data_IF_212935859557
#
_entry.id   IF_212935859557
#
_cell.length_a   1.000
_cell.length_b   1.000
_cell.length_c   1.000
_cell.angle_alpha   90.00
_cell.angle_beta   90.00
_cell.angle_gamma   90.00
#
_symmetry.space_group_name_H-M   'P 1'
#
loop_
_entity.id
_entity.type
_entity.pdbx_description
1 polymer ?
#
# COMPACT_ATOMS: atom_id res chain seq x y z
N UNK A 1 -11.86 13.47 -25.32
CA UNK A 1 -10.60 12.40 -26.05
C UNK A 1 -12.20 10.98 -26.11
N UNK A 2 -11.59 10.30 -27.50
CA UNK A 2 -12.38 9.08 -27.75
C UNK A 2 -11.46 8.79 -26.73
N UNK A 3 -12.88 7.53 -26.04
CA UNK A 3 -12.81 6.09 -24.86
C UNK A 3 -12.06 5.40 -25.66
N UNK A 4 -10.42 5.03 -25.07
CA UNK A 4 -9.79 3.87 -25.55
C UNK A 4 -10.42 2.55 -25.25
N UNK A 5 -10.42 1.64 -26.32
CA UNK A 5 -10.85 0.15 -26.08
C UNK A 5 -9.45 -1.04 -25.35
N UNK A 6 -8.47 -0.20 -25.98
CA UNK A 6 -7.17 -1.05 -25.40
C UNK A 6 -7.42 -1.27 -23.77
N UNK A 7 -6.92 -2.27 -23.78
CA UNK A 7 -6.19 -2.78 -22.23
C UNK A 7 -4.59 -3.12 -21.80
N UNK A 8 -4.66 -2.77 -20.56
CA UNK A 8 -3.00 -3.33 -20.37
C UNK A 8 -3.35 -4.31 -19.28
N UNK A 9 -2.39 -4.91 -18.64
CA UNK A 9 -2.25 -5.58 -17.09
C UNK A 9 -0.75 -5.70 -17.19
N UNK A 10 -0.45 -5.03 -15.68
CA UNK A 10 1.19 -5.21 -15.39
C UNK A 10 1.34 -6.37 -14.23
N UNK A 11 2.26 -6.57 -13.68
CA UNK A 11 2.86 -7.38 -12.40
C UNK A 11 4.33 -7.59 -12.19
N UNK A 12 5.00 -7.52 -11.53
CA UNK A 12 6.22 -8.13 -10.97
C UNK A 12 6.44 -9.89 -11.78
N UNK A 13 7.59 -10.21 -12.02
CA UNK A 13 7.85 -11.11 -12.88
C UNK A 13 7.90 -12.59 -11.97
N UNK A 14 8.23 -12.44 -10.73
CA UNK A 14 7.72 -13.35 -9.89
C UNK A 14 7.53 -13.00 -8.58
N UNK A 15 6.53 -13.56 -7.59
CA UNK A 15 6.19 -12.92 -6.40
C UNK A 15 6.29 -14.77 -5.63
N UNK A 16 7.20 -15.05 -4.50
CA UNK A 16 7.48 -15.71 -3.68
C UNK A 16 6.92 -15.53 -2.30
N UNK A 17 6.52 -16.12 -1.30
CA UNK A 17 5.56 -16.11 -0.38
C UNK A 17 5.90 -17.54 0.93
N UNK A 18 5.83 -17.20 1.77
CA UNK A 18 6.16 -18.28 3.08
C UNK A 18 7.18 -18.14 3.84
N UNK A 19 7.18 -19.19 5.07
CA UNK A 19 7.70 -19.09 6.28
C UNK A 19 9.12 -19.36 5.92
N UNK A 20 10.23 -18.23 6.79
CA UNK A 20 11.79 -18.55 6.26
C UNK A 20 12.17 -18.12 4.99
N UNK A 21 11.73 -17.11 4.05
CA UNK A 21 12.07 -17.59 2.71
C UNK A 21 13.33 -16.68 2.60
N UNK A 22 14.00 -15.57 3.75
CA UNK A 22 15.10 -15.26 3.63
C UNK A 22 16.09 -15.78 3.13
N UNK A 23 16.12 -17.76 3.99
CA UNK A 23 17.50 -18.27 3.49
C UNK A 23 17.43 -18.33 2.04
N UNK A 24 16.42 -18.40 1.20
CA UNK A 24 16.36 -18.60 0.10
C UNK A 24 17.28 -17.60 -1.24
N UNK A 25 16.79 -16.51 -0.32
CA UNK A 25 17.23 -14.77 -0.92
C UNK A 25 18.11 -15.10 -1.64
N UNK A 26 19.66 -15.58 -1.02
CA UNK A 26 21.31 -16.15 -1.80
C UNK A 26 20.92 -16.56 -3.16
N UNK A 27 20.09 -17.31 -3.24
CA UNK A 27 19.77 -18.75 -4.51
C UNK A 27 18.82 -18.02 -5.73
N UNK A 28 17.58 -17.84 -5.07
CA UNK A 28 16.97 -16.56 -5.79
C UNK A 28 17.93 -15.57 -6.70
N UNK A 29 18.14 -14.45 -5.43
CA UNK A 29 19.07 -13.23 -6.28
C UNK A 29 20.20 -13.44 -7.10
N UNK A 30 20.74 -14.72 -7.04
CA UNK A 30 21.80 -15.19 -8.15
C UNK A 30 21.13 -15.29 -9.14
N UNK A 31 19.58 -15.50 -8.92
CA UNK A 31 19.06 -15.38 -10.93
C UNK A 31 19.02 -13.85 -11.66
N UNK A 32 19.22 -12.73 -11.02
CA UNK A 32 18.91 -12.18 -11.68
C UNK A 32 20.33 -10.97 -11.49
N UNK A 33 21.58 -11.23 -10.86
CA UNK A 33 23.02 -10.87 -10.83
C UNK A 33 23.85 -11.55 -9.87
N UNK A 34 24.66 -11.03 -9.46
CA UNK A 34 25.88 -11.56 -8.94
C UNK A 34 26.30 -10.80 -7.83
N UNK A 35 25.99 -9.99 -7.53
CA UNK A 35 26.29 -9.36 -6.26
C UNK A 35 25.49 -8.51 -5.79
N UNK A 36 24.26 -8.45 -4.73
CA UNK A 36 23.54 -7.90 -4.58
C UNK A 36 23.99 -6.46 -3.42
N UNK A 37 23.60 -5.10 -3.67
CA UNK A 37 22.95 -4.40 -2.63
C UNK A 37 21.85 -3.82 -1.79
N UNK A 38 21.70 -4.39 -0.68
CA UNK A 38 20.86 -4.34 0.11
C UNK A 38 20.52 -2.93 0.63
N UNK A 39 19.36 -2.42 0.62
CA UNK A 39 18.74 -0.73 1.26
C UNK A 39 17.72 -1.50 2.27
N UNK A 40 18.48 -1.45 3.60
CA UNK A 40 18.01 -2.25 4.44
C UNK A 40 17.29 -1.15 5.81
N UNK A 41 16.17 -0.99 5.88
CA UNK A 41 15.23 0.08 6.69
C UNK A 41 15.74 -0.17 7.90
N UNK A 42 16.75 1.19 8.36
CA UNK A 42 17.09 1.31 9.86
C UNK A 42 16.29 0.65 11.08
N UNK A 43 15.13 0.49 11.18
CA UNK A 43 14.08 0.02 12.18
C UNK A 43 14.51 -1.30 12.24
N UNK A 44 14.87 -2.03 10.94
CA UNK A 44 14.62 -3.83 10.95
C UNK A 44 16.19 -3.87 10.99
N UNK A 45 17.32 -3.14 10.70
CA UNK A 45 18.04 -3.84 10.45
C UNK A 45 19.42 -4.93 11.61
N UNK A 46 19.18 -3.98 12.97
CA UNK A 46 19.29 -4.88 13.85
C UNK A 46 19.17 -5.63 14.10
N UNK A 47 17.54 -6.43 13.41
CA UNK A 47 16.68 -7.76 13.83
C UNK A 47 17.31 -8.65 12.59
N UNK A 48 17.58 -7.94 11.47
CA UNK A 48 17.83 -8.92 10.35
C UNK A 48 18.72 -9.23 9.91
N UNK A 49 19.91 -8.35 9.90
CA UNK A 49 21.23 -8.39 9.77
C UNK A 49 21.89 -9.67 9.63
N UNK A 50 22.06 -10.03 11.14
CA UNK A 50 22.73 -11.74 11.32
C UNK A 50 21.94 -12.71 10.41
N UNK A 51 20.41 -12.62 10.47
CA UNK A 51 19.99 -13.82 9.40
C UNK A 51 20.33 -13.33 8.43
N UNK A 52 20.21 -12.53 7.79
CA UNK A 52 20.99 -12.57 6.37
C UNK A 52 22.04 -12.70 5.81
N UNK A 53 23.28 -12.25 6.94
CA UNK A 53 24.59 -12.26 7.04
C UNK A 53 24.86 -14.00 7.11
N UNK A 54 23.87 -14.57 7.81
CA UNK A 54 23.77 -15.96 7.95
C UNK A 54 23.40 -17.12 6.55
N UNK A 55 22.50 -16.96 5.81
CA UNK A 55 21.95 -16.98 4.90
C UNK A 55 23.15 -16.93 3.76
N UNK A 56 23.92 -15.75 3.52
CA UNK A 56 24.45 -15.56 2.58
C UNK A 56 26.02 -16.41 2.47
N UNK A 57 26.28 -16.41 3.85
CA UNK A 57 27.53 -17.02 4.42
C UNK A 57 27.35 -18.96 3.81
N UNK A 58 26.13 -19.21 4.63
CA UNK A 58 25.68 -21.03 4.35
C UNK A 58 25.58 -20.97 2.78
N UNK A 59 25.05 -19.76 1.99
CA UNK A 59 25.44 -20.18 0.32
C UNK A 59 27.01 -19.94 -0.55
N UNK A 60 27.43 -19.03 0.24
CA UNK A 60 29.16 -18.68 0.13
C UNK A 60 28.81 -17.85 -0.91
N UNK A 61 28.00 -17.10 -1.09
CA UNK A 61 27.68 -15.31 -1.77
C UNK A 61 27.95 -14.36 -0.43
N UNK A 62 28.43 -12.75 -1.41
CA UNK A 62 28.51 -12.09 -0.49
C UNK A 62 27.21 -10.97 -0.99
N UNK A 63 27.17 -9.35 -0.20
CA UNK A 63 26.74 -9.28 -0.37
C UNK A 63 27.10 -7.56 0.17
N UNK A 64 26.48 -6.53 -0.49
CA UNK A 64 26.94 -4.97 0.21
C UNK A 64 25.53 -4.61 0.97
N UNK A 65 25.71 -3.17 1.68
CA UNK A 65 24.16 -2.88 2.40
C UNK A 65 24.53 -1.53 2.70
N UNK A 66 23.63 -0.77 2.87
CA UNK A 66 23.51 0.52 3.41
C UNK A 66 22.38 0.39 4.37
N UNK A 67 21.82 1.28 5.81
CA UNK A 67 21.04 1.26 6.28
C UNK A 67 20.06 2.62 5.36
N UNK A 68 19.27 2.79 5.56
CA UNK A 68 17.73 3.25 5.02
C UNK A 68 17.33 4.19 6.07
N UNK A 69 16.86 5.29 6.22
CA UNK A 69 16.14 6.03 7.22
C UNK A 69 15.72 7.19 6.32
N UNK A 70 14.51 7.37 6.63
CA UNK A 70 13.90 9.02 6.18
C UNK A 70 13.19 8.45 4.98
N UNK A 71 12.96 9.68 4.56
CA UNK A 71 11.60 9.33 2.99
C UNK A 71 12.46 8.68 1.51
N UNK A 72 11.69 8.38 0.80
CA UNK A 72 11.64 8.08 -0.61
C UNK A 72 11.97 9.50 -0.69
N UNK A 73 12.83 10.29 -0.94
CA UNK A 73 13.21 11.64 -1.42
C UNK A 73 14.70 11.41 -2.23
N UNK A 74 15.00 12.44 -2.75
CA UNK A 74 15.77 12.59 -4.06
C UNK A 74 17.27 12.44 -3.81
N UNK A 75 17.78 13.04 -2.47
CA UNK A 75 18.69 12.49 -2.24
C UNK A 75 19.17 11.29 -1.21
N UNK A 76 18.20 10.44 -1.05
CA UNK A 76 18.27 8.95 -0.14
C UNK A 76 18.31 8.46 -1.83
N UNK A 77 17.83 8.65 -2.81
CA UNK A 77 17.62 8.07 -3.92
C UNK A 77 19.12 8.27 -4.32
N UNK A 78 19.62 8.92 -4.35
CA UNK A 78 21.31 9.59 -5.36
C UNK A 78 22.30 8.88 -3.93
N UNK A 79 22.42 8.82 -2.71
CA UNK A 79 23.08 8.42 -2.11
C UNK A 79 23.15 6.44 -1.92
N UNK A 80 22.12 5.95 -2.12
CA UNK A 80 21.45 4.87 -2.54
C UNK A 80 22.26 4.47 -4.27
N UNK A 81 22.03 4.98 -4.81
CA UNK A 81 22.95 4.77 -6.29
C UNK A 81 24.34 4.76 -6.19
N UNK A 82 24.57 5.97 -5.25
CA UNK A 82 26.19 6.39 -5.19
C UNK A 82 27.01 5.06 -4.72
N UNK A 83 26.21 4.63 -3.59
CA UNK A 83 26.79 3.91 -2.73
C UNK A 83 27.15 2.10 -3.32
N UNK A 84 25.80 2.02 -4.10
CA UNK A 84 25.94 0.89 -5.25
C UNK A 84 26.71 0.51 -6.24
N UNK A 85 26.86 2.00 -6.79
CA UNK A 85 27.70 1.84 -8.18
C UNK A 85 29.00 1.35 -7.28
N UNK A 86 29.67 2.27 -6.23
CA UNK A 86 30.88 2.12 -5.61
C UNK A 86 31.21 0.59 -5.15
N UNK A 87 29.98 -0.02 -5.15
CA UNK A 87 30.12 -1.45 -4.06
C UNK A 87 30.86 -2.70 -5.03
N UNK A 88 30.62 -2.35 -6.57
CA UNK A 88 30.72 -3.55 -7.45
C UNK A 88 30.10 -4.29 -7.60
N UNK A 89 28.54 -4.06 -7.02
CA UNK A 89 27.00 -4.95 -7.12
C UNK A 89 26.14 -4.24 -8.31
N UNK A 90 25.59 -5.12 -8.64
CA UNK A 90 24.81 -5.26 -9.85
C UNK A 90 22.85 -5.69 -10.01
N UNK A 91 22.82 -5.83 -8.32
CA UNK A 91 20.93 -6.01 -8.35
C UNK A 91 20.93 -4.78 -7.08
N UNK A 92 19.91 -4.40 -6.94
CA UNK A 92 19.47 -3.55 -6.30
C UNK A 92 18.23 -5.04 -5.06
N UNK A 93 18.60 -4.68 -3.46
CA UNK A 93 17.42 -5.51 -3.15
C UNK A 93 16.75 -4.12 -1.70
N UNK A 94 15.61 -3.71 -1.83
CA UNK A 94 14.58 -3.17 -0.90
C UNK A 94 14.30 -4.21 -0.16
N UNK A 95 14.83 -3.83 1.64
CA UNK A 95 14.36 -4.91 2.44
C UNK A 95 14.14 -3.86 3.33
N UNK A 96 12.47 -3.78 4.04
CA UNK A 96 12.14 -2.58 4.90
C UNK A 96 10.93 -2.62 4.71
N UNK A 97 10.15 -1.20 4.95
CA UNK A 97 9.13 -0.85 5.03
C UNK A 97 8.64 -0.13 3.68
N UNK A 98 7.89 0.90 3.40
CA UNK A 98 7.39 1.30 1.90
C UNK A 98 7.62 2.08 1.89
N UNK A 99 8.52 3.30 2.59
CA UNK A 99 9.48 4.17 2.32
C UNK A 99 11.18 3.54 1.52
N UNK A 100 11.48 2.72 2.38
CA UNK A 100 12.77 2.00 1.92
C UNK A 100 12.42 1.02 0.57
N UNK A 101 11.43 0.43 0.39
CA UNK A 101 10.89 -0.19 -0.85
C UNK A 101 11.05 1.02 -2.08
N UNK A 102 10.59 1.43 -2.06
CA UNK A 102 9.87 3.20 -3.05
C UNK A 102 11.40 3.58 -3.19
N UNK A 103 12.00 3.96 -2.25
CA UNK A 103 13.48 4.62 -2.78
C UNK A 103 14.36 3.40 -3.08
N UNK A 104 14.53 2.02 -2.87
CA UNK A 104 14.97 0.86 -3.81
C UNK A 104 14.49 0.88 -5.29
N UNK A 105 12.92 1.16 -5.31
CA UNK A 105 12.55 1.09 -6.95
C UNK A 105 13.06 2.22 -7.42
N UNK A 106 13.46 3.11 -7.31
CA UNK A 106 13.65 4.19 -7.68
C UNK A 106 15.05 3.93 -8.31
N UNK A 107 15.84 3.67 -7.18
CA UNK A 107 17.34 3.82 -7.28
C UNK A 107 17.79 2.42 -8.55
N UNK A 108 17.19 1.34 -8.49
CA UNK A 108 17.10 0.36 -9.46
C UNK A 108 17.17 0.66 -11.26
N UNK A 109 15.16 1.32 -11.03
CA UNK A 109 15.24 1.98 -11.95
C UNK A 109 15.86 2.85 -13.18
N UNK A 110 16.74 3.70 -11.96
CA UNK A 110 17.64 4.94 -12.82
C UNK A 110 19.13 4.54 -13.32
N UNK A 111 19.48 3.23 -12.20
CA UNK A 111 20.53 2.34 -12.78
C UNK A 111 20.42 1.62 -13.83
N UNK A 112 19.18 1.14 -14.09
CA UNK A 112 18.50 -0.05 -15.08
C UNK A 112 19.50 -1.38 -14.67
N UNK A 113 19.05 -1.44 -13.16
CA UNK A 113 19.62 -2.89 -12.37
C UNK A 113 18.30 -3.56 -12.12
N UNK A 114 18.24 -4.81 -12.22
CA UNK A 114 17.29 -5.66 -11.66
C UNK A 114 16.86 -5.33 -9.87
N UNK A 115 15.67 -5.35 -9.64
CA UNK A 115 15.62 -5.27 -8.23
C UNK A 115 14.67 -6.38 -7.17
N UNK A 116 15.14 -6.55 -6.25
CA UNK A 116 14.49 -7.84 -5.34
C UNK A 116 13.51 -6.96 -4.30
N UNK A 117 12.24 -6.89 -3.95
CA UNK A 117 11.54 -6.09 -3.10
C UNK A 117 11.20 -7.40 -1.85
N UNK A 118 11.74 -6.88 -0.90
CA UNK A 118 11.47 -7.73 0.24
C UNK A 118 10.93 -7.20 1.43
N UNK A 119 9.65 -6.84 1.41
CA UNK A 119 8.55 -6.10 2.81
C UNK A 119 8.79 -6.63 3.93
N UNK A 120 9.06 -5.83 5.26
CA UNK A 120 9.42 -6.29 6.31
C UNK A 120 7.94 -6.43 7.26
N UNK A 121 7.13 -5.61 6.54
CA UNK A 121 5.48 -5.64 7.08
C UNK A 121 4.49 -5.49 5.84
N UNK A 122 3.57 -6.22 6.03
CA UNK A 122 2.44 -6.43 5.16
C UNK A 122 1.45 -4.98 5.37
N UNK A 123 2.16 -3.68 5.16
CA UNK A 123 1.51 -2.78 5.79
C UNK A 123 1.22 -1.28 4.55
N UNK A 124 1.02 -1.79 3.47
CA UNK A 124 0.36 -1.30 2.02
C UNK A 124 0.60 -2.63 1.09
N UNK A 125 0.58 -1.77 0.08
CA UNK A 125 0.31 -2.89 -1.06
C UNK A 125 1.52 -2.19 -2.47
N UNK A 126 2.27 -1.19 -1.95
CA UNK A 126 3.85 -1.38 -2.52
C UNK A 126 4.68 -2.29 -3.05
N UNK A 127 4.64 -3.07 -2.27
CA UNK A 127 5.65 -4.05 -2.66
C UNK A 127 5.40 -4.91 -3.89
N UNK A 128 3.98 -5.00 -4.38
CA UNK A 128 4.08 -5.93 -5.82
C UNK A 128 3.91 -4.60 -7.02
N UNK A 129 3.66 -3.48 -6.75
CA UNK A 129 3.06 -2.48 -7.34
C UNK A 129 4.43 -1.96 -8.43
N UNK A 130 4.16 -1.52 -9.81
CA UNK A 130 5.15 -0.98 -10.38
C UNK A 130 5.16 0.17 -10.48
N UNK A 131 4.72 0.59 -9.38
CA UNK A 131 4.97 2.44 -9.22
C UNK A 131 5.41 2.64 -7.44
N UNK A 132 6.10 3.86 -7.73
CA UNK A 132 6.71 4.32 -6.55
C UNK A 132 6.65 5.83 -6.40
N UNK A 133 6.76 6.39 -5.01
CA UNK A 133 6.34 7.22 -4.59
C UNK A 133 7.47 8.09 -3.86
N UNK A 134 7.13 9.46 -4.69
CA UNK A 134 8.47 10.37 -4.43
C UNK A 134 7.90 11.25 -3.34
N UNK A 135 9.45 11.73 -2.40
CA UNK A 135 8.86 12.72 -1.15
C UNK A 135 9.45 13.72 -0.84
N UNK A 136 9.35 14.66 -0.51
CA UNK A 136 10.67 15.93 -0.19
C UNK A 136 10.90 15.13 1.26
N UNK A 137 12.48 15.47 1.39
CA UNK A 137 12.47 15.08 3.34
C UNK A 137 12.13 15.02 4.35
N UNK A 138 10.97 16.14 3.98
CA UNK A 138 10.23 16.05 4.91
C UNK A 138 8.53 15.63 4.78
N UNK A 139 8.88 14.87 3.92
CA UNK A 139 7.40 13.76 3.99
C UNK A 139 6.22 14.85 3.10
N UNK A 140 6.15 15.58 2.69
CA UNK A 140 5.21 16.16 1.46
C UNK A 140 5.55 15.05 0.41
N UNK A 141 4.45 14.51 -0.12
CA UNK A 141 4.56 13.86 -1.24
C UNK A 141 4.51 15.26 -2.49
N UNK A 142 5.75 14.28 -3.36
CA UNK A 142 5.81 15.40 -4.60
C UNK A 142 5.05 15.11 -5.97
N UNK A 143 5.16 12.64 -5.92
CA UNK A 143 4.71 12.64 -7.52
C UNK A 143 4.68 11.23 -7.22
N UNK A 144 4.02 10.29 -7.69
CA UNK A 144 3.85 9.03 -7.81
C UNK A 144 4.35 8.95 -9.07
N UNK A 145 5.09 7.98 -9.64
CA UNK A 145 6.18 7.46 -10.74
C UNK A 145 6.51 6.22 -11.14
N UNK A 146 6.03 5.47 -12.51
CA UNK A 146 5.81 4.39 -13.08
C UNK A 146 7.56 4.02 -13.10
N UNK A 147 7.63 2.02 -12.72
CA UNK A 147 8.71 1.87 -12.57
C UNK A 147 9.13 1.62 -14.38
N UNK A 148 10.17 1.90 -14.87
CA UNK A 148 10.34 1.15 -16.35
C UNK A 148 10.38 0.15 -16.75
N UNK A 149 10.49 -0.84 -15.85
CA UNK A 149 10.75 -2.21 -15.68
C UNK A 149 9.62 -2.55 -14.44
N UNK A 150 8.97 -4.21 -14.98
CA UNK A 150 8.64 -4.88 -13.47
C UNK A 150 9.59 -4.55 -12.40
N UNK A 151 8.99 -5.28 -11.06
CA UNK A 151 10.67 -5.54 -10.10
C UNK A 151 10.31 -7.46 -10.55
N UNK A 152 11.77 -7.56 -10.49
CA UNK A 152 12.23 -8.89 -10.70
C UNK A 152 11.37 -10.16 -9.80
N UNK A 153 11.71 -9.88 -8.72
CA UNK A 153 11.66 -10.75 -7.60
C UNK A 153 10.57 -9.60 -6.58
N UNK A 154 9.33 -10.34 -6.08
CA UNK A 154 9.08 -9.63 -4.36
C UNK A 154 9.23 -10.46 -4.09
N UNK A 155 9.40 -10.86 -2.55
CA UNK A 155 9.85 -12.29 -2.08
C UNK A 155 9.98 -11.45 -0.90
N UNK A 156 8.24 -12.37 -0.09
CA UNK A 156 7.60 -12.19 1.23
C UNK A 156 8.25 -13.42 2.33
N UNK A 157 8.77 -13.44 3.61
CA UNK A 157 9.47 -13.92 4.36
C UNK A 157 7.96 -13.76 5.34
N UNK A 158 7.23 -14.42 5.57
CA UNK A 158 5.92 -14.51 6.49
C UNK A 158 6.05 -14.66 7.84
N UNK A 159 7.54 -15.30 8.10
CA UNK A 159 7.69 -15.08 9.55
C UNK A 159 8.28 -13.63 9.88
N UNK A 160 8.95 -12.78 8.90
CA UNK A 160 9.21 -11.72 9.62
C UNK A 160 7.75 -10.17 9.41
N UNK A 161 6.68 -10.83 8.70
CA UNK A 161 5.72 -10.10 8.74
C UNK A 161 5.01 -10.49 10.11
N UNK A 162 4.81 -12.29 10.30
CA UNK A 162 4.28 -12.34 11.36
C UNK A 162 4.96 -11.22 13.03
N UNK A 163 6.35 -11.16 13.18
CA UNK A 163 6.67 -10.52 14.04
C UNK A 163 6.91 -8.92 14.09
N UNK A 164 6.06 -8.42 12.93
CA UNK A 164 5.96 -7.01 12.44
C UNK A 164 4.78 -6.42 13.27
N UNK A 165 5.08 -5.07 13.99
CA UNK A 165 4.08 -4.62 14.49
C UNK A 165 2.51 -4.82 14.20
N UNK A 166 1.55 -5.08 14.85
CA UNK A 166 0.32 -5.79 14.45
C UNK A 166 -0.32 -4.21 13.83
N UNK A 167 -0.13 -3.11 14.33
CA UNK A 167 -0.53 -2.16 13.68
C UNK A 167 -0.29 -1.79 12.27
N UNK A 168 0.65 -2.13 11.93
CA UNK A 168 1.20 -1.82 10.13
C UNK A 168 0.40 -2.93 9.78
N UNK A 169 0.26 -4.10 10.28
CA UNK A 169 -0.28 -5.31 9.68
C UNK A 169 -2.03 -5.18 9.16
N UNK A 170 -2.44 -4.28 10.45
CA UNK A 170 -4.19 -3.54 10.30
C UNK A 170 -3.86 -2.28 8.81
N UNK A 171 -3.35 -1.46 9.32
CA UNK A 171 -2.98 -0.32 8.59
C UNK A 171 -3.15 -1.20 6.70
N UNK A 172 -2.68 -1.92 6.79
CA UNK A 172 -2.31 -2.75 5.08
C UNK A 172 -3.76 -3.41 5.05
N UNK A 173 -4.34 -3.80 5.71
CA UNK A 173 -5.88 -4.54 5.78
C UNK A 173 -6.96 -3.19 4.94
N UNK A 174 -6.29 -1.96 5.93
CA UNK A 174 -7.18 -1.36 5.55
C UNK A 174 -6.76 -0.17 4.06
N UNK A 175 -5.51 -0.59 3.59
CA UNK A 175 -5.28 0.13 2.21
C UNK A 175 -6.06 -0.37 0.95
N UNK A 176 -5.97 -2.06 1.58
CA UNK A 176 -6.24 -3.39 0.45
C UNK A 176 -7.68 -3.34 0.15
N UNK A 177 -8.55 -3.57 1.38
CA UNK A 177 -10.08 -3.36 1.00
C UNK A 177 -10.68 -2.07 0.53
N UNK A 178 -9.62 -0.79 0.29
CA UNK A 178 -10.24 -0.41 -0.76
C UNK A 178 -10.03 -0.33 -2.34
N UNK A 179 -8.95 -1.18 -2.53
CA UNK A 179 -8.65 -2.06 -3.56
C UNK A 179 -10.20 -1.96 -4.53
N UNK A 180 -10.72 -2.91 -4.17
CA UNK A 180 -12.27 -3.51 -4.37
C UNK A 180 -13.30 -2.53 -5.13
N UNK A 181 -13.38 -1.86 -3.99
CA UNK A 181 -14.47 -0.41 -4.25
C UNK A 181 -14.41 0.47 -5.51
N UNK A 182 -12.94 0.99 -5.46
CA UNK A 182 -12.29 2.07 -6.20
C UNK A 182 -12.39 0.98 -7.53
N UNK A 183 -11.60 -0.25 -7.62
CA UNK A 183 -11.81 -0.84 -8.71
C UNK A 183 -13.52 -0.90 -9.70
N UNK A 184 -14.29 -0.78 -8.63
CA UNK A 184 -15.69 -0.83 -8.99
C UNK A 184 -16.26 0.29 -9.51
N UNK A 185 -15.79 1.37 -8.91
CA UNK A 185 -15.69 3.20 -9.12
C UNK A 185 -15.55 3.27 -10.44
N UNK A 186 -14.24 2.70 -11.06
CA UNK A 186 -13.80 3.00 -11.71
C UNK A 186 -13.99 2.27 -12.87
N UNK A 187 -14.44 0.78 -13.21
CA UNK A 187 -15.36 0.17 -13.61
C UNK A 187 -16.04 1.12 -14.56
N UNK A 188 -17.31 1.67 -13.59
CA UNK A 188 -18.17 2.08 -13.74
C UNK A 188 -18.39 3.32 -14.98
N UNK A 189 -16.81 4.08 -14.26
CA UNK A 189 -17.00 5.61 -15.21
C UNK A 189 -15.83 4.95 -16.22
N UNK A 190 -15.48 4.30 -16.67
CA UNK A 190 -14.47 3.53 -17.98
C UNK A 190 -13.31 4.17 -17.57
N UNK A 191 -12.95 4.73 -16.17
CA UNK A 191 -11.30 5.06 -15.87
C UNK A 191 -10.23 4.46 -16.43
N UNK A 192 -8.92 5.10 -16.41
CA UNK A 192 -7.34 4.33 -16.84
C UNK A 192 -7.52 3.85 -15.52
N UNK A 193 -6.31 2.78 -15.52
CA UNK A 193 -5.05 2.35 -15.22
C UNK A 193 -4.26 2.98 -15.06
N UNK A 194 -3.58 2.45 -13.85
CA UNK A 194 -1.99 2.68 -13.81
C UNK A 194 -0.75 2.44 -14.60
N UNK A 195 -1.14 1.12 -15.71
CA UNK A 195 0.03 0.74 -16.19
C UNK A 195 0.38 1.47 -17.29
N UNK A 196 0.02 2.53 -18.08
CA UNK A 196 0.60 3.01 -18.67
C UNK A 196 -0.62 4.64 -19.04
N UNK A 197 -0.36 5.33 -20.31
CA UNK A 197 -1.15 6.25 -20.59
C UNK A 197 -2.57 5.69 -21.51
N UNK A 198 -3.81 5.91 -21.24
CA UNK A 198 -4.91 5.81 -22.19
C UNK A 198 -5.24 4.50 -21.80
N UNK A 199 -5.17 3.64 -20.98
CA UNK A 199 -5.09 2.24 -21.01
C UNK A 199 -6.20 1.76 -20.29
N UNK A 200 -7.23 0.66 -20.45
CA UNK A 200 -8.61 0.44 -19.32
C UNK A 200 -7.88 -1.02 -18.89
N UNK A 201 -8.69 -1.08 -17.36
CA UNK A 201 -8.28 -2.22 -16.82
C UNK A 201 -8.87 -3.31 -17.74
N UNK A 202 -8.32 -4.66 -17.40
CA UNK A 202 -8.51 -5.89 -17.36
C UNK A 202 -9.55 -6.26 -16.86
N UNK A 203 -10.20 -7.89 -17.31
CA UNK A 203 -11.22 -8.38 -15.99
C UNK A 203 -10.29 -8.87 -15.62
N UNK A 204 -8.97 -9.54 -15.53
CA UNK A 204 -7.86 -10.30 -14.85
C UNK A 204 -8.00 -8.86 -13.42
N UNK A 205 -7.47 -7.83 -13.12
CA UNK A 205 -7.48 -6.66 -12.88
C UNK A 205 -8.59 -6.65 -11.75
N UNK A 206 -9.76 -6.99 -12.32
CA UNK A 206 -10.59 -6.81 -11.70
C UNK A 206 -11.19 -8.09 -10.49
N UNK A 207 -10.67 -9.01 -11.17
CA UNK A 207 -11.09 -10.39 -10.50
C UNK A 207 -9.72 -10.37 -9.69
N UNK A 208 -8.55 -10.01 -9.26
CA UNK A 208 -8.00 -9.86 -8.67
C UNK A 208 -8.08 -9.02 -7.22
N UNK A 209 -8.97 -7.90 -7.60
CA UNK A 209 -9.33 -6.20 -6.80
C UNK A 209 -10.68 -7.62 -6.04
N UNK A 210 -11.29 -7.91 -6.21
CA UNK A 210 -12.52 -8.89 -6.01
C UNK A 210 -11.99 -9.54 -5.18
N UNK A 211 -10.88 -11.06 -5.46
CA UNK A 211 -10.51 -12.10 -4.38
C UNK A 211 -9.32 -11.07 -3.28
N UNK A 212 -8.87 -10.21 -3.72
CA UNK A 212 -8.76 -9.48 -2.52
C UNK A 212 -9.32 -8.82 -1.66
N UNK A 213 -10.98 -8.19 -1.60
CA UNK A 213 -11.76 -7.95 -1.20
C UNK A 213 -12.60 -9.86 -0.43
N UNK A 214 -12.55 -10.62 -1.31
CA UNK A 214 -13.11 -12.21 -0.35
C UNK A 214 -12.34 -12.39 0.36
N UNK A 215 -10.92 -12.26 0.31
CA UNK A 215 -9.79 -12.73 1.19
C UNK A 215 -9.76 -11.79 2.82
N UNK A 216 -9.56 -10.90 2.57
CA UNK A 216 -9.77 -9.83 3.34
C UNK A 216 -11.06 -9.91 4.66
N UNK A 217 -12.17 -10.38 4.15
CA UNK A 217 -13.73 -10.69 4.81
C UNK A 217 -13.81 -11.67 5.45
N UNK A 218 -12.96 -12.81 4.64
CA UNK A 218 -13.01 -14.09 5.23
C UNK A 218 -11.65 -14.18 6.30
N UNK A 219 -10.37 -13.62 6.11
CA UNK A 219 -9.64 -14.01 7.23
C UNK A 219 -9.17 -13.22 7.90
N UNK A 220 -9.65 -11.60 7.49
CA UNK A 220 -8.55 -10.34 8.19
C UNK A 220 -8.81 -10.62 9.36
N UNK A 221 -9.71 -10.84 10.45
CA UNK A 221 -9.87 -10.96 11.84
C UNK A 221 -9.14 -11.87 12.52
N UNK A 222 -8.71 -13.16 11.65
CA UNK A 222 -8.15 -14.34 11.96
C UNK A 222 -6.51 -13.83 12.30
N UNK A 223 -5.96 -13.22 10.65
CA UNK A 223 -5.10 -12.84 10.22
C UNK A 223 -4.18 -11.63 11.66
N UNK A 224 -5.09 -11.03 11.92
CA UNK A 224 -4.62 -9.84 12.70
C UNK A 224 -4.19 -10.51 13.90
N UNK A 225 -5.34 -11.12 14.43
CA UNK A 225 -5.23 -12.14 15.68
C UNK A 225 -3.22 -12.69 15.61
N UNK A 226 -3.25 -13.38 14.57
CA UNK A 226 -2.25 -14.14 14.26
C UNK A 226 -0.98 -13.18 14.41
N UNK A 227 -0.71 -12.33 13.92
CA UNK A 227 -0.20 -11.06 13.97
C UNK A 227 0.50 -10.75 15.29
N UNK A 228 -0.88 -10.76 16.31
CA UNK A 228 -0.99 -10.27 17.49
C UNK A 228 0.16 -11.09 18.63
N UNK A 229 -0.36 -12.55 18.09
CA UNK A 229 0.51 -13.64 18.59
C UNK A 229 1.54 -14.03 18.16
N UNK A 230 1.78 -13.49 17.08
CA UNK A 230 3.34 -13.68 16.18
C UNK A 230 3.69 -15.29 15.66
N UNK A 231 2.09 -15.71 15.11
CA UNK A 231 2.08 -17.63 14.38
C UNK A 231 1.78 -17.06 12.79
N UNK A 232 2.06 -17.97 12.42
CA UNK A 232 2.39 -18.04 10.88
C UNK A 232 1.25 -18.95 11.02
N UNK A 233 0.09 -18.50 9.90
CA UNK A 233 -0.95 -19.64 10.18
C UNK A 233 -1.68 -19.21 8.23
N UNK A 234 -2.21 -19.92 8.01
CA UNK A 234 -3.01 -19.91 6.94
C UNK A 234 -3.67 -19.00 6.16
N UNK A 235 -4.42 -18.38 7.27
CA UNK A 235 -4.85 -17.16 7.52
C UNK A 235 -4.34 -15.62 6.94
N UNK A 236 -2.93 -15.55 8.01
CA UNK A 236 -2.07 -14.86 8.23
C UNK A 236 -1.34 -14.83 6.39
N UNK A 237 -1.36 -16.06 5.92
CA UNK A 237 -0.65 -16.31 4.38
C UNK A 237 -1.22 -15.63 3.53
N UNK A 238 -2.72 -15.84 3.84
CA UNK A 238 -3.99 -15.36 2.97
C UNK A 238 -3.80 -13.69 2.74
N UNK A 239 -4.00 -12.97 3.92
CA UNK A 239 -4.18 -11.83 4.18
C UNK A 239 -2.39 -11.17 4.15
N UNK A 240 -1.47 -11.54 3.88
CA UNK A 240 0.04 -11.34 3.25
C UNK A 240 -0.42 -10.63 1.88
N UNK A 241 -0.54 -12.26 1.43
CA UNK A 241 -0.92 -12.18 -0.57
C UNK A 241 -1.99 -10.71 -0.46
N UNK A 242 -2.70 -10.58 0.15
CA UNK A 242 -3.96 -10.31 -0.37
C UNK A 242 -3.48 -8.63 0.32
N UNK A 243 -2.71 -8.17 0.73
CA UNK A 243 -1.98 -6.86 1.58
C UNK A 243 -0.87 -6.60 0.24
N UNK A 244 -0.21 -7.28 -0.16
CA UNK A 244 1.12 -7.11 -0.63
C UNK A 244 1.35 -7.28 -2.26
N UNK A 245 0.34 -8.31 -2.60
CA UNK A 245 0.30 -8.70 -4.18
C UNK A 245 -1.29 -8.27 -4.47
N UNK A 246 -2.09 -8.59 -3.84
CA UNK A 246 -3.48 -8.76 -4.77
C UNK A 246 -4.05 -7.28 -4.74
N UNK A 247 -4.16 -6.44 -3.73
CA UNK A 247 -3.62 -4.79 -3.72
C UNK A 247 -3.44 -4.00 -4.77
N UNK A 248 -1.72 -4.76 -4.34
CA UNK A 248 -0.92 -3.64 -5.64
C UNK A 248 -1.55 -4.30 -6.76
N UNK A 249 -1.54 -5.23 -7.20
CA UNK A 249 -2.15 -5.54 -8.41
C UNK A 249 -2.98 -5.29 -9.24
N UNK A 250 -4.21 -4.92 -8.37
CA UNK A 250 -5.25 -4.90 -8.17
C UNK A 250 -5.61 -2.92 -8.08
N UNK A 251 -5.10 -2.04 -7.88
CA UNK A 251 -5.22 -0.80 -8.07
C UNK A 251 -4.22 -0.18 -8.77
N UNK A 252 -3.03 -1.29 -9.30
CA UNK A 252 -2.33 -0.84 -10.40
C UNK A 252 -3.23 -1.25 -11.12
N UNK A 253 -3.79 -1.86 -12.04
CA UNK A 253 -4.45 -2.73 -12.47
C UNK A 253 -5.84 -2.21 -13.02
N UNK A 254 -6.54 -1.65 -12.26
CA UNK A 254 -7.66 -0.79 -11.93
C UNK A 254 -7.70 0.34 -12.24
N UNK A 255 -6.99 1.42 -10.96
CA UNK A 255 -7.21 2.58 -10.79
C UNK A 255 -8.01 2.39 -9.42
N UNK A 256 -7.27 3.56 -8.94
CA UNK A 256 -8.14 4.49 -7.97
C UNK A 256 -9.57 5.56 -7.90
N UNK A 257 -9.56 5.97 -6.82
CA UNK A 257 -10.47 6.78 -6.88
C UNK A 257 -10.66 7.54 -5.38
N UNK A 258 -12.47 7.29 -4.59
CA UNK A 258 -12.78 8.43 -3.37
C UNK A 258 -12.29 7.99 -2.60
N UNK A 259 -11.54 6.89 -2.27
CA UNK A 259 -10.97 6.08 -1.02
C UNK A 259 -9.30 7.10 -0.79
N UNK A 260 -8.83 7.17 -2.03
CA UNK A 260 -7.49 7.49 -1.72
C UNK A 260 -7.49 9.02 -2.19
N UNK A 261 -8.77 9.51 -2.92
CA UNK A 261 -8.86 10.64 -3.03
C UNK A 261 -9.14 11.70 -1.62
N UNK A 262 -9.60 11.04 -0.96
CA UNK A 262 -10.29 11.61 0.46
C UNK A 262 -9.39 11.69 1.02
N UNK A 263 -8.13 10.13 1.49
CA UNK A 263 -7.24 10.31 2.23
C UNK A 263 -6.10 10.93 1.95
N UNK A 264 -6.12 11.46 0.74
CA UNK A 264 -5.14 12.59 0.39
C UNK A 264 -5.46 14.13 1.39
N UNK A 265 -6.66 14.33 1.10
CA UNK A 265 -7.25 15.08 2.18
C UNK A 265 -7.04 14.88 3.68
N UNK A 266 -7.09 14.19 3.92
CA UNK A 266 -6.26 13.93 5.39
C UNK A 266 -5.27 13.89 5.35
N UNK A 267 -4.12 13.95 4.77
CA UNK A 267 -2.89 14.14 4.82
C UNK A 267 -2.20 15.64 5.06
N UNK A 268 -3.38 16.27 4.63
CA UNK A 268 -2.98 17.67 4.71
C UNK A 268 -3.35 18.39 6.05
N UNK A 269 -4.20 17.51 7.06
CA UNK A 269 -4.42 17.70 8.59
C UNK A 269 -3.00 17.56 9.23
N UNK A 270 -1.93 18.32 9.85
CA UNK A 270 -0.68 18.14 11.15
C UNK A 270 -0.92 17.16 11.98
N UNK A 271 -2.36 17.01 12.48
CA UNK A 271 -2.23 16.06 13.60
C UNK A 271 -2.88 14.97 12.68
N UNK A 272 -3.20 14.67 11.82
CA UNK A 272 -2.84 13.29 11.04
C UNK A 272 -1.84 12.89 10.69
N UNK A 273 -0.87 13.15 10.72
CA UNK A 273 0.53 13.10 10.16
C UNK A 273 1.15 11.76 11.05
N UNK A 274 0.86 11.55 12.15
CA UNK A 274 0.90 10.58 13.07
C UNK A 274 0.25 8.99 12.57
N UNK A 275 -0.42 8.80 11.76
CA UNK A 275 -1.61 7.47 11.10
C UNK A 275 -0.91 7.49 9.90
N UNK A 276 -0.97 6.06 9.79
CA UNK A 276 -0.41 5.69 8.67
C UNK A 276 -1.77 5.44 7.13
N UNK A 277 -1.13 5.59 6.70
CA UNK A 277 -1.21 5.28 4.66
C UNK A 277 -2.48 4.68 5.07
N UNK A 278 -2.82 3.26 5.11
CA UNK A 278 -3.82 3.04 4.99
C UNK A 278 -5.18 2.67 6.38
N UNK A 279 -4.47 3.37 7.21
CA UNK A 279 -5.49 3.77 8.50
C UNK A 279 -6.47 5.05 7.99
N UNK A 280 -5.39 5.78 7.08
CA UNK A 280 -6.49 7.38 6.57
C UNK A 280 -7.39 6.17 5.32
N UNK A 281 -7.13 5.64 4.57
CA UNK A 281 -7.48 5.04 3.50
C UNK A 281 -8.71 4.30 3.73
N UNK A 282 -8.72 3.53 4.94
CA UNK A 282 -9.48 3.21 5.45
C UNK A 282 -10.98 3.72 5.79
N UNK A 283 -10.48 5.06 6.39
CA UNK A 283 -11.43 5.89 6.83
C UNK A 283 -12.15 6.49 5.39
N UNK A 284 -11.20 7.25 4.62
CA UNK A 284 -11.45 7.23 3.23
C UNK A 284 -12.49 6.40 2.38
N UNK A 285 -12.33 5.13 2.57
CA UNK A 285 -13.19 3.84 2.25
C UNK A 285 -15.15 4.00 2.82
N UNK A 286 -15.04 4.13 3.96
CA UNK A 286 -16.12 4.88 4.59
C UNK A 286 -16.87 5.98 3.95
N UNK A 287 -15.59 7.00 3.65
CA UNK A 287 -16.25 8.18 3.33
C UNK A 287 -16.89 7.66 1.95
N UNK A 288 -16.20 7.15 0.63
CA UNK A 288 -16.36 7.32 -0.27
C UNK A 288 -17.71 6.60 -0.72
N UNK A 289 -18.14 5.21 0.61
CA UNK A 289 -19.45 4.66 0.15
C UNK A 289 -20.75 4.98 0.72
N UNK A 290 -20.26 5.99 1.66
CA UNK A 290 -21.60 7.37 2.41
C UNK A 290 -21.46 7.94 0.99
N UNK A 291 -20.58 8.57 -0.03
CA UNK A 291 -20.35 9.83 -1.09
C UNK A 291 -21.38 8.94 -2.37
N UNK A 292 -21.21 7.55 -2.47
CA UNK A 292 -21.68 6.80 -3.61
C UNK A 292 -22.96 6.64 -3.08
N UNK A 293 -23.42 6.62 -1.48
CA UNK A 293 -25.00 6.45 -1.15
C UNK A 293 -25.00 4.78 -1.34
N UNK A 294 -24.14 4.29 -0.70
CA UNK A 294 -24.14 2.79 -0.70
C UNK A 294 -25.08 1.68 0.07
N UNK A 295 -25.34 0.17 -0.04
CA UNK A 295 -26.49 0.00 0.26
C UNK A 295 -26.00 -0.01 2.25
N UNK A 296 -27.22 0.23 2.94
CA UNK A 296 -26.36 0.63 4.49
C UNK A 296 -26.13 -0.77 5.14
N UNK A 297 -26.75 -2.12 4.52
CA UNK A 297 -26.09 -3.33 4.90
C UNK A 297 -24.73 -3.70 4.47
N UNK A 298 -24.25 -3.00 3.24
CA UNK A 298 -22.67 -2.73 3.30
C UNK A 298 -21.85 -2.15 4.07
N UNK A 299 -22.48 -0.80 4.46
CA UNK A 299 -22.01 0.00 5.15
C UNK A 299 -22.05 -0.82 6.75
N UNK A 300 -22.80 -1.40 6.91
CA UNK A 300 -22.84 -1.77 8.53
C UNK A 300 -21.51 -2.73 8.62
N UNK A 301 -21.61 -3.49 7.93
CA UNK A 301 -21.09 -4.62 7.08
C UNK A 301 -19.04 -4.10 7.27
N UNK A 302 -18.61 -3.03 6.56
CA UNK A 302 -17.42 -2.53 6.31
C UNK A 302 -16.77 -2.12 8.11
N UNK A 303 -18.05 -1.09 8.65
CA UNK A 303 -17.87 -0.60 9.59
C UNK A 303 -17.68 -1.38 10.68
N UNK A 304 -18.21 -2.47 10.69
CA UNK A 304 -18.00 -4.14 11.90
C UNK A 304 -16.76 -4.59 11.54
N UNK A 305 -16.39 -4.51 10.33
CA UNK A 305 -14.85 -4.98 9.42
C UNK A 305 -14.35 -4.46 10.21
N UNK A 306 -14.17 -2.69 10.02
CA UNK A 306 -12.91 -1.81 10.69
C UNK A 306 -12.52 -2.12 11.27
N UNK A 307 -13.68 -1.69 12.82
CA UNK A 307 -13.85 -2.50 13.77
C UNK A 307 -13.08 -3.17 14.23
N UNK A 308 -13.31 -4.31 13.72
CA UNK A 308 -12.64 -5.76 14.18
C UNK A 308 -11.38 -5.73 13.96
N UNK A 309 -10.29 -5.11 12.98
CA UNK A 309 -9.24 -5.40 12.85
C UNK A 309 -8.53 -4.08 13.09
N UNK A 310 -9.00 -3.56 14.39
CA UNK A 310 -8.44 -2.00 14.64
C UNK A 310 -8.19 -1.05 13.64
N UNK A 311 -8.92 -0.03 13.10
CA UNK A 311 -8.97 0.32 11.60
C UNK A 311 -10.06 2.16 12.12
N UNK A 312 -9.51 2.74 11.70
CA UNK A 312 -10.69 3.87 12.10
C UNK A 312 -11.77 4.36 11.55
N UNK A 313 -12.47 4.50 11.91
CA UNK A 313 -14.05 4.80 12.05
C UNK A 313 -14.81 5.52 11.20
N UNK A 314 -13.83 6.80 12.40
CA UNK A 314 -14.27 8.30 12.27
C UNK A 314 -13.09 9.19 12.47
N UNK A 315 -13.64 10.45 11.97
CA UNK A 315 -12.37 11.41 12.53
C UNK A 315 -11.70 11.60 13.47
N UNK A 316 -12.10 10.96 14.44
CA UNK A 316 -11.89 11.46 16.30
C UNK A 316 -10.36 9.94 16.13
N UNK A 317 -10.90 9.11 15.24
CA UNK A 317 -9.98 7.84 15.57
C UNK A 317 -8.31 7.98 14.68
N UNK A 318 -8.53 9.51 13.89
CA UNK A 318 -7.62 9.99 13.27
C UNK A 318 -7.19 11.36 14.14
N UNK A 319 -7.63 11.49 15.24
CA UNK A 319 -6.94 12.95 15.74
C UNK A 319 -7.39 14.47 14.94
N UNK A 320 -7.98 14.19 14.25
CA UNK A 320 -8.90 15.11 13.34
C UNK A 320 -10.54 15.89 14.04
N UNK A 321 -9.84 16.92 14.16
CA UNK A 321 -11.26 18.14 14.25
C UNK A 321 -12.28 18.07 13.38
N UNK A 322 -13.75 17.95 13.58
CA UNK A 322 -15.00 17.89 12.24
C UNK A 322 -15.18 19.58 12.40
N UNK A 323 -13.77 20.39 12.20
CA UNK A 323 -14.39 22.02 12.03
C UNK A 323 -14.19 22.32 10.97
N UNK A 324 -14.86 23.42 10.78
CA UNK A 324 -14.71 24.12 8.89
C UNK A 324 -13.46 24.17 8.47
N UNK A 325 -12.87 24.62 9.17
CA UNK A 325 -11.34 24.97 8.40
C UNK A 325 -10.67 23.73 8.25
N UNK A 326 -10.47 22.81 9.11
CA UNK A 326 -10.37 21.20 8.26
C UNK A 326 -11.39 20.65 7.48
N UNK A 327 -12.89 20.29 7.41
CA UNK A 327 -13.26 20.37 6.31
C UNK A 327 -12.84 20.73 5.20
N UNK A 328 -12.53 22.02 5.37
CA UNK A 328 -12.38 22.97 4.26
C UNK A 328 -10.98 22.64 3.64
N UNK A 329 -10.24 21.99 3.98
CA UNK A 329 -8.95 21.84 3.52
C UNK A 329 -8.93 20.39 3.18
N UNK A 330 -9.31 19.73 3.54
CA UNK A 330 -9.76 18.26 3.15
C UNK A 330 -10.32 18.20 1.94
N UNK A 331 -11.74 18.96 1.92
CA UNK A 331 -12.54 19.27 0.42
C UNK A 331 -11.76 19.49 -0.48
N UNK A 332 -11.21 20.76 -0.17
CA UNK A 332 -10.19 21.71 -1.24
C UNK A 332 -9.02 20.57 -2.03
N UNK A 333 -8.31 20.00 -1.45
CA UNK A 333 -7.15 19.25 -1.39
C UNK A 333 -7.96 17.89 -2.41
N UNK A 334 -9.31 17.27 -1.76
CA UNK A 334 -9.48 16.80 -2.47
C UNK A 334 -10.12 16.48 -4.03
N UNK A 335 -10.96 17.81 -4.20
CA UNK A 335 -11.35 18.36 -5.38
C UNK A 335 -10.13 18.78 -6.33
N UNK A 336 -9.65 19.70 -5.56
CA UNK A 336 -8.67 20.52 -6.56
C UNK A 336 -7.35 20.33 -7.14
N UNK A 337 -6.66 19.40 -5.99
CA UNK A 337 -5.28 18.64 -5.81
C UNK A 337 -5.38 17.14 -6.35
N UNK A 338 -6.70 16.32 -6.57
CA UNK A 338 -6.27 14.82 -6.23
C UNK A 338 -7.24 14.41 -7.40
N UNK A 339 -6.95 13.95 -8.64
CA UNK A 339 -8.12 13.76 -9.67
C UNK A 339 -8.23 12.26 -9.59
N UNK A 340 -8.10 11.53 -8.68
CA UNK A 340 -8.70 10.07 -8.09
C UNK A 340 -9.94 10.22 -7.93
N UNK A 341 -10.53 11.22 -6.89
CA UNK A 341 -11.58 11.61 -6.95
C UNK A 341 -13.09 11.94 -8.24
N UNK A 342 -12.49 12.29 -8.87
CA UNK A 342 -13.30 12.22 -10.50
C UNK A 342 -12.94 10.71 -11.14
N UNK A 343 -13.02 9.51 -10.12
CA UNK A 343 -13.37 7.77 -11.02
C UNK A 343 -14.39 7.82 -10.42
N UNK A 344 -15.18 8.62 -9.38
CA UNK A 344 -16.39 8.37 -8.73
C UNK A 344 -17.55 8.43 -9.69
N UNK A 345 -18.69 7.63 -9.63
CA UNK A 345 -19.73 7.12 -10.44
C UNK A 345 -20.75 8.64 -10.52
N UNK A 346 -20.38 9.27 -9.87
CA UNK A 346 -21.30 10.32 -9.39
C UNK A 346 -20.91 11.97 -9.14
N UNK A 347 -21.38 13.05 -9.69
CA UNK A 347 -20.44 14.26 -9.54
C UNK A 347 -20.72 14.81 -8.74
N UNK A 348 -19.47 15.36 -8.42
CA UNK A 348 -18.12 15.12 -6.66
C UNK A 348 -17.87 16.95 -6.52
N UNK A 349 -18.35 17.38 -5.55
CA UNK A 349 -17.75 19.12 -5.22
C UNK A 349 -17.61 19.20 -3.87
N UNK A 350 -16.44 20.25 -3.53
CA UNK A 350 -16.43 19.83 -1.95
C UNK A 350 -17.58 20.10 -0.78
N UNK A 351 -18.45 20.25 -1.15
CA UNK A 351 -19.66 19.98 -0.75
C UNK A 351 -20.06 18.69 -0.48
N UNK A 352 -20.28 17.99 -1.14
CA UNK A 352 -20.25 16.31 -1.63
C UNK A 352 -19.43 15.60 -0.41
N UNK A 353 -18.06 15.91 -0.95
CA UNK A 353 -17.11 15.54 0.28
C UNK A 353 -17.54 16.16 1.19
N UNK A 354 -17.61 16.87 1.77
CA UNK A 354 -17.52 17.52 3.32
C UNK A 354 -18.92 16.55 4.35
N UNK A 355 -20.09 16.48 3.31
CA UNK A 355 -21.31 16.01 3.86
C UNK A 355 -20.90 14.35 4.34
N UNK A 356 -20.33 13.69 2.54
CA UNK A 356 -20.15 11.94 2.73
C UNK A 356 -19.05 11.83 4.29
N UNK A 357 -17.75 13.16 4.60
CA UNK A 357 -17.12 13.05 5.58
C UNK A 357 -17.65 13.00 6.82
N UNK A 358 -18.72 14.21 7.13
CA UNK A 358 -19.66 13.96 8.09
C UNK A 358 -20.74 13.30 8.60
N UNK A 359 -21.22 12.33 7.41
CA UNK A 359 -22.27 11.50 7.81
C UNK A 359 -21.07 10.39 7.76
N UNK A 360 -19.95 9.91 7.08
CA UNK A 360 -19.36 8.83 7.83
C UNK A 360 -18.77 8.91 9.21
N UNK A 361 -18.59 10.09 9.83
CA UNK A 361 -17.91 10.00 10.75
C UNK A 361 -19.24 10.23 11.81
N UNK A 362 -20.44 10.30 11.76
CA UNK A 362 -21.70 10.20 12.55
C UNK A 362 -21.74 9.00 12.56
N UNK A 363 -21.53 8.20 11.30
CA UNK A 363 -22.00 6.68 11.24
C UNK A 363 -21.00 6.34 12.61
N UNK A 364 -19.54 6.06 12.33
CA UNK A 364 -18.66 5.61 12.86
C UNK A 364 -18.57 6.13 14.27
N UNK A 365 -18.91 7.03 14.73
CA UNK A 365 -19.25 7.36 16.05
C UNK A 365 -20.18 6.70 17.15
N UNK A 366 -21.43 6.44 15.80
CA UNK A 366 -22.34 5.72 16.70
C UNK A 366 -21.86 4.06 16.89
N UNK A 367 -21.15 3.24 16.17
CA UNK A 367 -20.82 2.21 16.22
C UNK A 367 -19.71 2.13 17.25
N UNK A 368 -19.04 3.20 17.90
CA UNK A 368 -17.96 3.42 18.78
C UNK A 368 -19.23 3.34 19.85
N UNK A 369 -20.28 4.17 20.06
CA UNK A 369 -21.23 3.96 20.98
C UNK A 369 -22.11 3.02 21.20
N UNK A 370 -21.38 1.58 20.85
CA UNK A 370 -22.55 0.84 20.44
C UNK A 370 -24.00 0.83 20.00
N UNK A 371 -24.59 1.74 19.26
CA UNK A 371 -25.30 2.15 18.37
C UNK A 371 -25.38 1.68 16.84
N UNK A 372 -25.72 0.70 16.37
CA UNK A 372 -25.36 0.04 15.04
C UNK A 372 -26.85 1.05 14.26
N UNK A 373 -25.88 0.79 12.77
CA UNK A 373 -26.56 2.11 12.18
C UNK A 373 -28.27 1.54 11.38
N UNK A 374 -28.01 -0.35 11.34
CA UNK A 374 -29.09 -1.11 11.18
C UNK A 374 -30.06 -1.14 12.25
#
# INVERSE_FOLDING_TARGET
MSKTMSRAFGCPQKYIQGPGELINLPVLAAQYGNKPFFVIDSGVLSLMYDKLAGAYAEAGKCFEYMSFSGESCRENIDLIKEKAKGSGCDIIVGFGGGKCLDAAKFASSELDWPRIIMPTSASTDAPAAGISVLYTKDGVHIRSEKMRRPTELVLIDSEIIANAPARLFSAGIGDALATYFEAMANDTTEGMNFIGTGYRRCRAGMAIARECYDILMADGESALMAVKGHYVTEALENVIEANTLLSGLGFENTGCAGAHGIHSGFSEIESAHAYLHGEKVAFGLLCQLVLENADKKLIDKIVRFLLAVDLPVCLADLNIEASEENLGIIADHTINHNPLIYNEPIVVNEASVKNAILMADMIGRSYREGKYYL
#
